data_IF_803351314022
#
_entry.id   IF_803351314022
#
_cell.length_a   1.000
_cell.length_b   1.000
_cell.length_c   1.000
_cell.angle_alpha   90.00
_cell.angle_beta   90.00
_cell.angle_gamma   90.00
#
_symmetry.space_group_name_H-M   'P 1'
#
loop_
_entity.id
_entity.type
_entity.pdbx_description
1 polymer ?
#
# COMPACT_ATOMS: atom_id res chain seq x y z
N UNK A 1 -40.31 11.56 -40.56
CA UNK A 1 -38.98 11.47 -40.63
C UNK A 1 -38.49 11.85 -41.81
N UNK A 2 -37.62 12.76 -41.60
CA UNK A 2 -36.66 13.07 -43.17
C UNK A 2 -34.94 11.67 -42.98
N UNK A 3 -35.58 11.07 -43.99
CA UNK A 3 -34.36 10.48 -44.68
C UNK A 3 -32.54 10.37 -43.80
N UNK A 4 -32.60 11.63 -43.35
CA UNK A 4 -31.25 12.38 -42.76
C UNK A 4 -31.19 11.93 -41.34
N UNK A 5 -32.29 11.97 -40.45
CA UNK A 5 -33.01 11.88 -39.21
C UNK A 5 -32.66 10.20 -39.25
N UNK A 6 -33.24 9.34 -40.31
CA UNK A 6 -33.00 8.11 -40.13
C UNK A 6 -31.77 7.34 -39.89
N UNK A 7 -30.88 7.67 -41.06
CA UNK A 7 -29.08 7.85 -41.21
C UNK A 7 -28.55 8.00 -39.80
N UNK A 8 -28.88 9.22 -39.27
CA UNK A 8 -28.29 9.76 -38.05
C UNK A 8 -28.78 8.70 -36.49
N UNK A 9 -29.57 8.60 -36.55
CA UNK A 9 -30.33 7.00 -35.67
C UNK A 9 -29.80 6.17 -35.78
N UNK A 10 -29.36 5.30 -37.28
CA UNK A 10 -28.76 4.35 -37.57
C UNK A 10 -27.30 3.91 -36.98
N UNK A 11 -26.78 6.03 -37.42
CA UNK A 11 -25.11 6.15 -36.99
C UNK A 11 -25.36 5.70 -35.29
N UNK A 12 -26.03 6.92 -34.69
CA UNK A 12 -25.87 6.75 -33.11
C UNK A 12 -26.17 5.10 -32.06
N UNK A 13 -26.92 4.47 -32.52
CA UNK A 13 -27.40 3.40 -32.74
C UNK A 13 -26.11 2.17 -33.11
N UNK A 14 -25.69 2.31 -33.83
CA UNK A 14 -24.57 1.43 -33.97
C UNK A 14 -22.92 1.83 -33.40
N UNK A 15 -22.64 3.11 -32.68
CA UNK A 15 -21.93 3.51 -32.19
C UNK A 15 -22.48 3.26 -30.69
N UNK A 16 -24.09 3.03 -29.93
CA UNK A 16 -24.12 2.70 -28.77
C UNK A 16 -23.94 0.80 -28.81
N UNK A 17 -24.16 0.13 -29.86
CA UNK A 17 -24.10 -1.03 -30.03
C UNK A 17 -22.51 -1.19 -29.67
N UNK A 18 -21.35 -0.48 -30.25
CA UNK A 18 -19.71 -0.78 -30.23
C UNK A 18 -19.89 -0.50 -28.92
N UNK A 19 -20.29 0.42 -28.41
CA UNK A 19 -20.12 0.65 -27.01
C UNK A 19 -20.66 -0.43 -25.83
N UNK A 20 -21.66 -0.85 -26.06
CA UNK A 20 -22.30 -1.99 -25.46
C UNK A 20 -21.38 -3.64 -25.16
N UNK A 21 -20.75 -3.82 -26.83
CA UNK A 21 -19.74 -4.72 -27.03
C UNK A 21 -18.55 -4.83 -26.67
N UNK A 22 -17.62 -3.31 -26.56
CA UNK A 22 -16.54 -3.40 -25.99
C UNK A 22 -16.52 -3.12 -23.74
N UNK A 23 -17.88 -3.08 -23.44
CA UNK A 23 -18.13 -3.35 -21.94
C UNK A 23 -18.46 -4.84 -22.13
N UNK A 24 -18.86 -5.39 -22.57
CA UNK A 24 -19.33 -6.68 -22.80
C UNK A 24 -18.11 -7.62 -23.07
N UNK A 25 -17.00 -6.76 -23.88
CA UNK A 25 -15.58 -7.34 -23.86
C UNK A 25 -14.57 -7.37 -22.78
N UNK A 26 -14.66 -6.25 -21.84
CA UNK A 26 -14.20 -6.10 -20.82
C UNK A 26 -15.10 -6.69 -19.97
N UNK A 27 -16.33 -7.19 -19.57
CA UNK A 27 -16.66 -7.90 -18.69
C UNK A 27 -16.29 -9.82 -18.86
N UNK A 28 -16.09 -9.86 -20.32
CA UNK A 28 -15.66 -11.27 -20.39
C UNK A 28 -14.05 -11.52 -20.77
N UNK A 29 -13.21 -10.96 -20.80
CA UNK A 29 -11.77 -10.60 -20.86
C UNK A 29 -11.49 -10.90 -18.72
N UNK A 30 -12.71 -10.08 -18.27
CA UNK A 30 -12.95 -10.07 -16.28
C UNK A 30 -13.02 -11.44 -16.27
N UNK A 31 -14.45 -12.69 -17.36
CA UNK A 31 -14.29 -13.63 -17.30
C UNK A 31 -13.69 -14.33 -17.38
N UNK A 32 -12.97 -14.96 -18.69
CA UNK A 32 -12.03 -15.37 -19.33
C UNK A 32 -10.52 -15.77 -18.15
N UNK A 33 -10.36 -15.11 -17.32
CA UNK A 33 -9.44 -15.13 -16.39
C UNK A 33 -10.25 -15.70 -14.86
N UNK A 34 -11.76 -16.63 -15.57
CA UNK A 34 -12.27 -17.10 -14.29
C UNK A 34 -11.42 -19.16 -14.51
N UNK A 35 -10.15 -19.75 -14.37
CA UNK A 35 -9.76 -20.77 -14.52
C UNK A 35 -8.45 -20.73 -13.16
N UNK A 36 -8.27 -19.63 -12.89
CA UNK A 36 -7.49 -19.07 -11.76
C UNK A 36 -8.16 -19.68 -9.89
N UNK A 37 -9.40 -19.90 -10.20
CA UNK A 37 -10.31 -18.74 -9.03
C UNK A 37 -10.47 -19.82 -7.79
N UNK A 38 -10.06 -20.96 -7.63
CA UNK A 38 -9.79 -21.74 -6.44
C UNK A 38 -8.52 -21.53 -5.99
N UNK A 39 -7.34 -21.12 -6.84
CA UNK A 39 -6.36 -20.64 -5.58
C UNK A 39 -6.58 -19.18 -5.53
N UNK A 40 -7.07 -18.11 -5.86
CA UNK A 40 -6.99 -17.15 -6.43
C UNK A 40 -7.54 -15.84 -4.63
N UNK A 41 -8.25 -16.37 -4.16
CA UNK A 41 -9.12 -15.28 -3.28
C UNK A 41 -8.20 -15.77 -1.44
N UNK A 42 -8.35 -16.90 -1.22
CA UNK A 42 -7.83 -17.38 -0.34
C UNK A 42 -6.04 -17.25 0.15
N UNK A 43 -5.58 -17.62 -0.90
CA UNK A 43 -3.93 -17.13 -0.97
C UNK A 43 -4.01 -15.73 -0.85
N UNK A 44 -4.14 -15.11 -1.63
CA UNK A 44 -4.23 -13.56 -1.72
C UNK A 44 -4.48 -13.03 -0.63
N UNK A 45 -5.45 -13.51 0.34
CA UNK A 45 -5.84 -12.85 1.42
C UNK A 45 -5.21 -13.60 2.96
N UNK A 46 -4.36 -14.83 2.82
CA UNK A 46 -3.03 -15.25 3.34
C UNK A 46 -1.85 -14.21 3.44
N UNK A 47 -1.92 -13.85 1.94
CA UNK A 47 0.01 -12.87 1.81
C UNK A 47 -0.77 -11.90 2.51
N UNK A 48 -1.88 -11.19 2.03
CA UNK A 48 -1.98 -10.09 2.37
C UNK A 48 -2.13 -9.98 3.99
N UNK A 49 -2.40 -11.11 4.63
CA UNK A 49 -2.69 -10.89 6.02
C UNK A 49 -1.46 -11.20 6.99
N UNK A 50 -0.30 -12.22 5.78
CA UNK A 50 0.76 -11.91 6.63
C UNK A 50 2.13 -10.96 5.83
N UNK A 51 1.36 -9.81 4.88
CA UNK A 51 1.93 -8.75 4.81
C UNK A 51 1.78 -7.77 5.60
N UNK A 52 0.66 -7.63 6.39
CA UNK A 52 -0.33 -6.66 7.28
C UNK A 52 0.87 -7.26 8.78
N UNK A 53 0.69 -8.57 9.27
CA UNK A 53 1.74 -8.80 10.76
C UNK A 53 2.95 -8.82 10.31
N UNK A 54 3.14 -8.70 9.63
CA UNK A 54 5.02 -9.07 9.26
C UNK A 54 5.47 -7.37 8.52
N UNK A 55 4.68 -6.53 9.00
CA UNK A 55 5.29 -5.30 8.65
C UNK A 55 4.98 -4.18 9.99
N UNK A 56 6.09 -3.39 10.07
CA UNK A 56 6.16 -1.74 11.30
C UNK A 56 5.67 -1.03 10.59
N UNK A 57 4.56 -0.66 10.78
CA UNK A 57 3.63 0.69 10.60
C UNK A 57 4.15 2.29 11.34
N UNK A 58 4.78 2.95 10.90
CA UNK A 58 3.92 4.45 11.30
C UNK A 58 3.90 5.70 10.51
N UNK A 59 2.63 5.86 11.34
CA UNK A 59 1.76 6.76 10.37
C UNK A 59 2.28 8.52 10.79
N UNK A 60 2.19 9.15 9.90
CA UNK A 60 2.32 10.58 9.83
C UNK A 60 1.21 11.41 9.15
N UNK A 61 1.25 12.76 9.57
CA UNK A 61 -0.21 13.47 8.88
C UNK A 61 0.35 13.76 7.16
N UNK A 62 1.40 12.83 6.70
CA UNK A 62 1.59 13.46 5.10
C UNK A 62 2.60 12.00 4.63
N UNK A 63 2.53 10.93 5.56
CA UNK A 63 2.82 9.63 4.88
C UNK A 63 3.01 8.67 5.63
N UNK A 64 2.67 7.41 5.14
CA UNK A 64 2.58 6.09 5.65
C UNK A 64 4.17 5.58 5.46
N UNK A 65 5.27 5.40 6.22
CA UNK A 65 6.34 4.12 6.18
C UNK A 65 6.10 2.93 6.71
N UNK A 66 6.47 2.16 5.89
CA UNK A 66 6.35 0.36 6.36
C UNK A 66 7.43 -0.27 6.19
N UNK A 67 7.79 -1.32 7.76
CA UNK A 67 9.35 -1.93 7.39
C UNK A 67 8.82 -3.32 7.36
N UNK A 68 9.68 -4.19 6.28
CA UNK A 68 9.17 -5.52 6.62
C UNK A 68 10.03 -6.12 7.60
N UNK A 69 9.02 -6.88 8.68
CA UNK A 69 9.75 -7.27 9.67
C UNK A 69 10.93 -8.31 9.57
N UNK A 70 10.85 -8.94 8.37
CA UNK A 70 11.78 -10.19 7.78
C UNK A 70 13.11 -8.76 7.51
N UNK A 71 13.54 -8.08 7.64
CA UNK A 71 14.47 -7.33 7.30
C UNK A 71 15.28 -6.65 8.65
N UNK A 72 14.28 -6.91 9.82
CA UNK A 72 14.98 -6.09 11.29
C UNK A 72 15.26 -7.34 12.12
N UNK A 73 16.79 -6.88 12.39
CA UNK A 73 17.05 -7.55 13.21
C UNK A 73 16.81 -7.44 15.11
N UNK A 74 16.62 -6.36 15.06
CA UNK A 74 15.61 -5.99 16.63
C UNK A 74 15.17 -4.23 16.76
N UNK A 75 14.87 -4.16 17.78
CA UNK A 75 14.04 -2.64 17.46
C UNK A 75 14.26 -1.90 18.99
N UNK A 76 15.21 -1.09 19.38
CA UNK A 76 15.21 -0.43 20.13
C UNK A 76 14.55 0.75 20.42
N UNK A 77 14.03 1.07 21.76
CA UNK A 77 13.49 2.58 22.22
C UNK A 77 11.71 2.16 22.75
N UNK A 78 11.16 2.81 22.97
CA UNK A 78 11.40 4.29 22.51
C UNK A 78 12.16 5.35 23.84
N UNK A 79 12.92 6.01 23.38
CA UNK A 79 14.02 6.84 24.04
C UNK A 79 12.84 8.23 24.09
N UNK A 80 12.75 8.67 25.24
CA UNK A 80 12.50 10.26 25.29
C UNK A 80 13.84 11.23 25.25
N UNK A 81 13.18 11.90 24.40
CA UNK A 81 14.43 13.23 24.17
C UNK A 81 13.48 14.56 23.75
N UNK A 82 14.02 15.71 24.61
CA UNK A 82 13.60 16.80 24.46
C UNK A 82 13.92 18.01 23.21
N UNK A 83 13.23 18.21 22.77
CA UNK A 83 14.18 18.89 21.40
C UNK A 83 14.61 20.34 21.69
N UNK A 84 14.79 21.35 20.99
CA UNK A 84 15.56 22.47 21.19
C UNK A 84 14.72 23.60 21.34
N UNK A 85 13.35 23.10 20.91
CA UNK A 85 12.12 23.97 21.17
C UNK A 85 11.31 23.61 22.65
N UNK A 86 12.16 22.54 23.38
CA UNK A 86 10.95 22.01 24.54
C UNK A 86 10.19 21.07 24.37
N UNK A 87 10.23 20.94 23.20
CA UNK A 87 8.82 19.24 22.74
C UNK A 87 9.30 17.91 22.86
N UNK A 88 9.05 17.37 23.93
CA UNK A 88 9.08 15.82 24.19
C UNK A 88 8.73 15.42 23.40
N UNK A 89 9.57 14.41 22.46
CA UNK A 89 9.77 13.08 21.06
C UNK A 89 9.68 11.91 21.84
N UNK A 90 9.60 11.02 20.95
CA UNK A 90 9.88 9.76 21.18
C UNK A 90 10.93 9.30 20.09
N UNK A 91 11.98 8.77 20.42
CA UNK A 91 13.11 7.92 19.41
C UNK A 91 12.71 6.51 19.64
N UNK A 92 12.51 6.33 18.16
CA UNK A 92 12.33 4.69 17.88
C UNK A 92 13.34 4.37 16.92
N UNK A 93 14.26 3.38 17.24
CA UNK A 93 15.54 3.17 16.38
C UNK A 93 15.26 1.34 15.81
N UNK A 94 15.07 1.20 14.66
CA UNK A 94 14.97 0.57 13.92
C UNK A 94 16.35 -0.50 13.38
N UNK A 95 16.60 -1.46 13.74
CA UNK A 95 18.16 -2.13 13.34
C UNK A 95 18.37 -2.93 12.62
N UNK A 96 18.62 -2.92 10.99
CA UNK A 96 17.76 -4.41 10.19
C UNK A 96 19.42 -5.01 9.94
N UNK A 97 19.12 -6.54 9.79
CA UNK A 97 19.72 -7.26 9.40
C UNK A 97 21.08 -7.04 8.84
N UNK A 98 20.85 -6.23 7.73
CA UNK A 98 22.87 -6.06 7.26
C UNK A 98 23.25 -4.69 8.04
N UNK A 99 23.25 -4.11 9.38
CA UNK A 99 23.55 -4.01 10.39
C UNK A 99 23.45 -2.03 10.21
N UNK A 100 22.61 -1.92 9.10
CA UNK A 100 22.12 -0.67 9.00
C UNK A 100 21.77 -0.32 10.02
N UNK A 101 21.04 0.99 10.57
CA UNK A 101 19.96 1.45 11.45
C UNK A 101 19.02 3.11 11.61
N UNK A 102 17.73 2.67 11.35
CA UNK A 102 17.12 4.06 10.98
C UNK A 102 16.45 4.26 12.63
N UNK A 103 16.40 6.14 12.68
CA UNK A 103 15.90 6.53 13.72
C UNK A 103 15.03 7.37 13.46
N UNK A 104 13.81 7.01 13.91
CA UNK A 104 12.31 7.40 13.85
C UNK A 104 12.25 8.19 14.81
N UNK A 105 11.54 9.61 14.95
CA UNK A 105 10.92 10.25 15.60
C UNK A 105 9.68 10.49 15.88
N UNK A 106 8.89 10.59 16.17
CA UNK A 106 7.26 9.99 16.58
C UNK A 106 6.52 11.58 16.50
N UNK A 107 5.64 12.21 16.13
CA UNK A 107 4.92 13.46 16.32
C UNK A 107 3.97 12.93 17.25
N UNK A 108 3.65 13.41 18.42
CA UNK A 108 2.65 13.66 19.27
C UNK A 108 1.14 13.28 18.55
N UNK A 109 0.92 13.44 17.46
CA UNK A 109 -0.40 13.33 16.79
C UNK A 109 -0.57 11.84 16.78
N UNK A 110 0.37 10.53 16.07
CA UNK A 110 0.37 9.83 16.15
C UNK A 110 1.13 8.65 17.33
N UNK A 111 1.51 9.46 18.56
CA UNK A 111 2.16 8.90 19.76
C UNK A 111 1.88 7.50 19.77
N UNK A 112 0.40 7.50 20.35
CA UNK A 112 0.06 6.35 20.68
C UNK A 112 0.05 4.98 20.13
N UNK A 113 -0.33 5.14 18.46
CA UNK A 113 -0.70 3.99 17.36
C UNK A 113 0.47 3.66 16.87
N UNK A 114 2.16 4.45 16.98
CA UNK A 114 2.78 3.66 16.62
C UNK A 114 3.35 3.37 17.49
N UNK A 115 3.47 3.88 18.77
CA UNK A 115 4.14 3.39 20.21
C UNK A 115 3.39 1.48 20.39
N UNK A 116 1.75 1.34 19.80
CA UNK A 116 1.76 0.39 19.84
C UNK A 116 2.11 -0.83 19.01
N UNK A 117 2.32 -0.26 17.50
CA UNK A 117 2.98 -1.02 16.35
C UNK A 117 4.16 -1.39 16.49
N UNK A 118 5.06 -0.50 17.52
CA UNK A 118 6.21 -0.94 18.00
C UNK A 118 6.58 -1.96 18.79
N UNK A 119 5.50 -2.15 19.96
CA UNK A 119 5.69 -2.51 20.95
C UNK A 119 5.25 -4.29 20.18
N UNK A 120 4.16 -4.42 19.58
CA UNK A 120 3.74 -5.73 18.95
C UNK A 120 4.99 -6.23 17.65
N UNK A 121 5.45 -5.15 16.94
CA UNK A 121 6.82 -5.72 16.32
C UNK A 121 7.87 -6.18 16.91
N UNK A 122 8.34 -5.57 18.08
CA UNK A 122 9.43 -5.61 18.68
C UNK A 122 9.35 -7.64 19.68
N UNK A 123 7.88 -7.49 20.08
CA UNK A 123 7.33 -8.82 20.36
C UNK A 123 7.28 -10.06 19.62
N UNK A 124 6.99 -9.38 18.50
CA UNK A 124 6.72 -10.69 17.09
C UNK A 124 8.51 -10.92 16.57
N UNK A 125 9.77 -9.94 16.76
CA UNK A 125 11.13 -10.07 16.52
C UNK A 125 11.61 -11.17 17.47
N UNK A 126 11.28 -10.63 18.48
CA UNK A 126 11.60 -11.69 20.24
C UNK A 126 11.19 -12.89 19.84
N UNK A 127 10.00 -13.53 19.86
CA UNK A 127 9.65 -14.84 19.88
C UNK A 127 9.94 -15.20 18.59
N UNK A 128 10.43 -14.51 16.90
CA UNK A 128 10.63 -15.34 15.63
C UNK A 128 9.44 -15.70 15.10
N UNK A 129 8.85 -14.75 15.54
CA UNK A 129 6.92 -15.01 14.85
C UNK A 129 7.33 -14.75 13.59
N UNK A 130 8.55 -14.09 12.87
CA UNK A 130 8.04 -13.62 11.64
C UNK A 130 8.66 -14.71 10.27
N UNK A 131 7.23 -14.39 9.17
CA UNK A 131 7.39 -15.26 8.13
C UNK A 131 7.73 -14.48 6.92
N UNK A 132 8.26 -15.66 6.29
CA UNK A 132 9.25 -14.42 4.52
C UNK A 132 7.36 -14.32 3.44
N UNK A 133 7.53 -12.67 3.33
CA UNK A 133 6.27 -12.40 2.58
C UNK A 133 6.81 -12.80 1.15
N UNK A 134 6.30 -13.89 0.31
CA UNK A 134 6.26 -14.47 -0.93
C UNK A 134 5.35 -13.82 -1.26
N UNK A 135 5.27 -12.45 -1.76
CA UNK A 135 3.72 -11.95 -2.04
C UNK A 135 4.02 -11.25 -3.59
N UNK A 136 4.40 -11.54 -5.08
CA UNK A 136 4.48 -11.15 -6.16
C UNK A 136 3.20 -10.10 -5.93
N UNK A 137 3.81 -8.57 -7.08
CA UNK A 137 2.71 -7.71 -7.45
C UNK A 137 3.46 -6.82 -8.39
N UNK A 138 2.10 -6.14 -9.54
CA UNK A 138 2.57 -5.08 -10.40
C UNK A 138 2.02 -3.57 -9.87
N UNK A 139 2.88 -2.54 -10.12
CA UNK A 139 2.98 -1.79 -9.92
C UNK A 139 2.91 -0.97 -11.22
N UNK A 140 2.17 0.63 -10.87
CA UNK A 140 2.33 1.10 -12.11
C UNK A 140 1.97 2.37 -11.82
N UNK A 141 2.60 3.79 -11.82
CA UNK A 141 2.23 5.22 -11.51
C UNK A 141 1.02 5.73 -12.77
N UNK A 142 0.83 7.06 -12.43
CA UNK A 142 -0.31 7.21 -13.66
C UNK A 142 0.52 7.58 -14.71
N UNK A 143 1.40 8.19 -14.40
CA UNK A 143 2.10 8.55 -15.79
C UNK A 143 3.19 7.60 -17.00
N UNK A 144 3.27 6.34 -15.87
CA UNK A 144 3.67 5.37 -16.58
C UNK A 144 3.50 4.35 -17.94
N UNK A 145 3.98 4.09 -18.54
CA UNK A 145 3.14 3.20 -19.66
C UNK A 145 3.83 1.98 -19.29
N UNK A 146 4.42 1.31 -18.58
CA UNK A 146 4.25 -0.34 -18.15
C UNK A 146 4.50 -0.12 -17.01
N UNK A 147 3.78 -1.34 -16.42
CA UNK A 147 3.66 -2.16 -15.21
C UNK A 147 5.30 -2.86 -14.63
N UNK A 148 5.83 -2.46 -13.30
CA UNK A 148 6.89 -2.74 -12.74
C UNK A 148 6.38 -4.35 -12.12
N UNK A 149 7.29 -5.55 -11.84
CA UNK A 149 7.04 -6.48 -11.24
C UNK A 149 7.46 -6.75 -10.14
N UNK A 150 7.11 -6.39 -9.13
CA UNK A 150 8.00 -6.71 -7.47
C UNK A 150 7.32 -7.39 -6.67
N UNK A 151 7.97 -8.03 -5.65
CA UNK A 151 7.67 -8.93 -4.43
C UNK A 151 7.97 -8.48 -3.17
N UNK A 152 6.94 -8.21 -2.17
CA UNK A 152 7.51 -8.26 -1.22
C UNK A 152 9.10 -8.87 -0.15
N UNK A 153 8.90 -10.34 -0.96
CA UNK A 153 10.04 -10.65 -0.18
C UNK A 153 11.45 -10.03 -0.62
N UNK A 154 11.59 -9.49 -1.45
CA UNK A 154 12.71 -8.26 -1.68
C UNK A 154 12.56 -6.96 -1.15
N UNK A 155 11.40 -6.22 -0.82
CA UNK A 155 11.27 -4.77 -0.18
C UNK A 155 11.29 -5.15 1.54
N UNK A 156 12.42 -4.44 1.89
CA UNK A 156 12.52 -3.89 3.53
C UNK A 156 12.09 -2.52 3.57
N UNK A 157 11.79 -1.71 2.72
CA UNK A 157 10.99 -0.59 3.04
C UNK A 157 10.15 -0.15 2.24
N UNK A 158 8.59 0.34 2.29
CA UNK A 158 7.50 0.88 1.30
C UNK A 158 7.03 2.15 2.17
N UNK A 159 6.56 3.17 1.41
CA UNK A 159 6.12 4.46 1.83
C UNK A 159 4.55 4.90 0.87
N UNK A 160 3.65 5.18 1.49
CA UNK A 160 3.12 5.80 0.96
C UNK A 160 3.26 7.90 1.11
N UNK A 161 3.73 8.69 0.61
CA UNK A 161 3.20 10.21 1.06
C UNK A 161 2.52 10.57 -0.15
N UNK A 162 1.60 11.72 0.47
CA UNK A 162 0.25 12.16 0.28
C UNK A 162 0.56 13.57 0.12
N UNK A 163 0.88 14.09 -1.04
CA UNK A 163 1.30 15.95 -1.26
C UNK A 163 -0.49 16.26 -1.41
N UNK A 164 -1.35 16.61 0.51
CA UNK A 164 -2.79 17.40 0.17
C UNK A 164 -2.63 18.36 -0.60
N UNK A 165 -1.79 19.42 -0.74
CA UNK A 165 -1.33 20.24 -1.02
C UNK A 165 -1.72 20.54 -2.57
N UNK A 166 -0.56 19.95 -3.48
CA UNK A 166 -0.95 19.78 -4.65
C UNK A 166 -1.57 18.60 -5.45
N UNK A 167 -2.37 17.81 -4.78
CA UNK A 167 -3.38 17.09 -5.05
C UNK A 167 -2.65 15.22 -5.24
N UNK A 168 -1.38 15.39 -5.20
CA UNK A 168 -0.24 14.17 -5.84
C UNK A 168 -0.22 13.32 -4.65
N UNK A 169 0.27 11.80 -4.76
CA UNK A 169 0.71 11.14 -4.03
C UNK A 169 1.55 10.06 -4.82
N UNK A 170 2.54 9.85 -4.04
CA UNK A 170 3.97 9.35 -4.42
C UNK A 170 4.23 7.70 -3.19
N UNK A 171 4.65 6.55 -4.22
CA UNK A 171 4.42 5.39 -3.73
C UNK A 171 5.85 4.75 -3.83
N UNK A 172 6.81 4.56 -2.56
CA UNK A 172 7.99 4.42 -2.48
C UNK A 172 8.11 2.67 -2.05
N UNK A 173 9.12 1.94 -2.90
CA UNK A 173 9.62 1.14 -2.03
C UNK A 173 10.86 0.96 -2.39
N UNK A 174 11.38 0.17 -1.37
CA UNK A 174 13.02 -0.03 -0.93
C UNK A 174 13.64 -1.43 -1.30
N UNK A 175 14.20 -1.95 -1.83
CA UNK A 175 14.54 -3.37 -2.33
C UNK A 175 15.82 -3.58 -2.37
N UNK A 176 16.65 -4.91 -1.77
CA UNK A 176 17.94 -5.07 -1.37
C UNK A 176 18.34 -5.73 -2.25
N UNK A 177 17.73 -6.54 -3.22
CA UNK A 177 18.41 -7.59 -4.27
C UNK A 177 17.72 -7.28 -6.16
N UNK A 178 18.44 -6.57 -6.75
CA UNK A 178 19.47 -5.87 -6.60
C UNK A 178 18.49 -4.66 -5.29
N UNK A 179 19.78 -3.64 -4.75
CA UNK A 179 19.73 -2.36 -4.36
C UNK A 179 19.00 -1.33 -5.41
N UNK A 180 17.79 -0.85 -5.04
CA UNK A 180 17.00 -0.54 -5.93
C UNK A 180 16.03 0.55 -5.04
N UNK A 181 15.23 1.77 -5.37
CA UNK A 181 14.49 2.44 -4.66
C UNK A 181 12.92 2.25 -6.07
N UNK A 182 12.45 1.69 -6.21
CA UNK A 182 10.75 2.25 -7.11
C UNK A 182 9.80 3.07 -6.29
N UNK A 183 9.78 4.11 -7.32
CA UNK A 183 8.95 5.59 -6.97
C UNK A 183 7.66 5.39 -8.02
N UNK A 184 6.51 5.68 -7.96
CA UNK A 184 5.69 5.13 -8.57
C UNK A 184 4.45 6.58 -8.25
N UNK A 185 4.40 7.62 -9.05
CA UNK A 185 3.74 9.09 -8.88
C UNK A 185 1.90 8.69 -9.24
N UNK A 186 1.32 9.45 -8.45
CA UNK A 186 -0.09 9.77 -9.14
C UNK A 186 -0.79 10.56 -8.68
N UNK A 187 -1.82 10.74 -9.28
CA UNK A 187 -2.46 12.34 -9.53
C UNK A 187 -3.16 12.69 -8.29
N UNK A 188 -3.80 11.77 -7.52
CA UNK A 188 -4.66 11.85 -6.23
C UNK A 188 -3.72 11.69 -5.36
N UNK A 189 -3.92 12.12 -4.19
CA UNK A 189 -3.23 12.49 -2.59
C UNK A 189 -3.38 11.08 -2.24
N UNK A 190 -4.81 10.48 -1.83
CA UNK A 190 -5.46 9.03 -1.45
C UNK A 190 -4.71 8.17 -2.33
N UNK A 191 -3.90 7.88 -3.27
CA UNK A 191 -4.21 7.03 -3.86
C UNK A 191 -2.76 6.07 -3.77
N UNK A 192 -1.83 6.20 -3.66
CA UNK A 192 -0.82 5.80 -2.56
C UNK A 192 -1.10 4.70 -1.40
N UNK A 193 -1.93 5.95 -0.42
CA UNK A 193 -2.22 4.95 0.68
C UNK A 193 -3.39 3.81 0.61
N UNK A 194 -4.27 4.09 -0.67
CA UNK A 194 -5.37 3.06 -1.25
C UNK A 194 -4.34 2.42 -1.81
N UNK A 195 -3.48 1.78 -2.81
CA UNK A 195 -2.71 0.98 -3.00
C UNK A 195 -2.10 -0.03 -1.90
N UNK A 196 -1.45 0.70 -0.72
CA UNK A 196 -1.05 0.03 0.40
C UNK A 196 -1.91 -0.97 0.70
N UNK A 197 -3.15 -0.13 1.02
CA UNK A 197 -4.46 -1.21 1.72
C UNK A 197 -5.10 -1.91 0.78
N UNK A 198 -4.91 -2.00 -0.44
CA UNK A 198 -5.33 -3.20 -1.11
C UNK A 198 -4.28 -4.40 -1.70
N UNK A 199 -3.18 -3.57 -1.16
CA UNK A 199 -1.98 -5.01 -1.11
C UNK A 199 -1.63 -5.50 0.33
N UNK A 200 -2.11 -4.73 1.09
CA UNK A 200 -2.72 -5.55 2.55
C UNK A 200 -3.86 -6.05 2.55
N UNK A 201 -4.85 -6.33 1.53
CA UNK A 201 -6.21 -6.87 1.50
C UNK A 201 -7.18 -6.08 2.34
N UNK A 202 -7.24 -5.13 2.24
CA UNK A 202 -8.87 -3.94 2.75
C UNK A 202 -9.35 -3.91 1.57
N UNK A 203 -10.80 -4.19 1.51
CA UNK A 203 -11.78 -4.42 0.59
C UNK A 203 -12.32 -2.48 0.34
N UNK A 204 -12.84 -2.29 -0.85
CA UNK A 204 -12.97 -0.86 -1.09
C UNK A 204 -13.69 0.14 0.04
N UNK A 205 -14.66 -0.75 0.72
CA UNK A 205 -15.70 -0.70 1.82
C UNK A 205 -15.10 -0.41 2.88
N UNK A 206 -13.82 -0.63 3.46
CA UNK A 206 -13.01 -1.09 4.48
C UNK A 206 -12.05 0.24 4.27
N UNK A 207 -11.92 0.97 2.82
CA UNK A 207 -11.07 2.36 2.69
C UNK A 207 -11.59 3.30 2.97
N UNK A 208 -10.68 4.35 3.14
CA UNK A 208 -11.42 5.90 3.66
C UNK A 208 -11.01 6.46 2.50
N UNK A 209 -12.63 6.69 1.49
CA UNK A 209 -12.33 7.22 0.19
C UNK A 209 -11.36 8.80 -0.22
N UNK A 210 -11.11 9.34 1.45
CA UNK A 210 -10.36 10.81 1.35
C UNK A 210 -8.57 10.68 1.50
N UNK A 211 -8.64 9.66 2.12
CA UNK A 211 -7.11 9.70 3.06
C UNK A 211 -6.12 8.39 2.31
N UNK A 212 -7.33 7.20 1.74
CA UNK A 212 -6.70 6.08 1.03
C UNK A 212 -6.39 4.95 2.10
N UNK A 213 -6.83 5.39 3.44
CA UNK A 213 -6.24 4.90 4.80
C UNK A 213 -7.49 3.71 5.21
N UNK A 214 -6.92 2.76 5.83
CA UNK A 214 -8.44 2.01 6.38
C UNK A 214 -8.99 2.85 7.17
N UNK A 215 -10.62 2.45 6.99
CA UNK A 215 -11.88 3.46 7.92
C UNK A 215 -11.86 2.87 9.30
N UNK A 216 -11.85 1.79 9.27
CA UNK A 216 -11.43 1.23 10.71
C UNK A 216 -10.64 0.01 10.91
N UNK A 217 -10.07 0.60 12.03
CA UNK A 217 -8.84 -0.70 12.55
C UNK A 217 -10.24 -1.60 12.51
N UNK A 218 -9.93 -2.74 11.89
CA UNK A 218 -10.74 -4.07 11.88
C UNK A 218 -10.01 -4.82 12.94
N UNK A 219 -9.94 -4.38 14.23
CA UNK A 219 -9.36 -4.88 15.41
C UNK A 219 -8.12 -5.25 15.72
N UNK A 220 -6.83 -5.32 14.52
CA UNK A 220 -5.93 -6.41 14.35
C UNK A 220 -4.63 -5.69 13.75
N UNK A 221 -4.28 -5.02 13.91
CA UNK A 221 -2.97 -4.35 12.79
C UNK A 221 -1.92 -4.40 14.16
N UNK A 222 -2.09 -4.64 15.09
CA UNK A 222 -1.31 -5.21 15.88
C UNK A 222 -1.13 -6.68 16.40
#
# INVERSE_FOLDING_TARGET
MSKIKKIILIIVSLFAFIIALCVIVDILDYKDNENTTKIDKAEMSKRAEMLRKNTLTFEESFYTRHYNLNYIQNLEGPVKYVDINGEANNIFTINFIDKTSIKITNSDDFEWQNLKAFEVAAERIKYGEIETIDYPFRMRGDDEEVSTELNFKYIYDFAAVSDFINGKSYLFFGAINPMSNYIFTFTNAFTAEAYISILKGYRDKEINSMTGRPLTNKNDDF
#
